data_IF_360582544014
#
_entry.id   IF_360582544014
#
_cell.length_a   1.000
_cell.length_b   1.000
_cell.length_c   1.000
_cell.angle_alpha   90.00
_cell.angle_beta   90.00
_cell.angle_gamma   90.00
#
_symmetry.space_group_name_H-M   'P 1'
#
loop_
_entity.id
_entity.type
_entity.pdbx_description
1 polymer ?
#
# COMPACT_ATOMS: atom_id res chain seq x y z
N UNK A 1 18.42 3.31 7.73
CA UNK A 1 17.81 2.84 9.49
C UNK A 1 16.64 3.03 9.18
N UNK A 2 16.03 1.94 9.50
CA UNK A 2 14.07 2.02 9.74
C UNK A 2 13.94 2.23 10.80
N UNK A 3 12.41 3.09 11.00
CA UNK A 3 12.16 4.13 12.04
C UNK A 3 11.08 3.33 12.58
N UNK A 4 10.76 3.18 14.36
CA UNK A 4 9.70 2.72 14.62
C UNK A 4 8.63 3.78 14.51
N UNK A 5 7.32 3.16 14.86
CA UNK A 5 6.31 4.11 14.90
C UNK A 5 5.36 4.33 15.72
N UNK A 6 5.06 5.50 15.81
CA UNK A 6 4.56 5.91 17.07
C UNK A 6 3.06 5.42 17.08
N UNK A 7 2.27 5.27 18.31
CA UNK A 7 0.96 4.97 18.65
C UNK A 7 -0.20 5.41 17.50
N UNK A 8 -0.75 4.91 16.65
CA UNK A 8 -1.75 5.60 16.14
C UNK A 8 -1.04 6.94 14.55
N UNK A 9 0.12 6.79 14.26
CA UNK A 9 0.98 7.73 13.59
C UNK A 9 0.10 7.32 12.38
N UNK A 10 -0.02 8.22 11.32
CA UNK A 10 -0.68 7.47 10.03
C UNK A 10 0.45 7.47 9.31
N UNK A 11 0.30 6.27 8.75
CA UNK A 11 1.46 5.86 7.07
C UNK A 11 1.09 6.11 5.84
N UNK A 12 1.95 6.22 5.15
CA UNK A 12 2.21 5.93 3.86
C UNK A 12 2.28 4.55 3.01
N UNK A 13 1.95 4.32 2.29
CA UNK A 13 2.44 2.93 1.50
C UNK A 13 2.57 3.26 -0.05
N UNK A 14 3.84 3.33 -0.07
CA UNK A 14 4.09 3.38 -1.92
C UNK A 14 4.63 1.76 -2.39
N UNK A 15 3.98 1.77 -3.19
CA UNK A 15 4.01 0.56 -4.42
C UNK A 15 4.23 0.27 -5.42
N UNK A 16 4.91 -0.70 -5.96
CA UNK A 16 6.12 -1.06 -6.86
C UNK A 16 5.66 -2.20 -7.49
N UNK A 17 5.37 -2.41 -8.85
CA UNK A 17 5.21 -3.74 -9.57
C UNK A 17 5.94 -4.05 -10.65
N UNK A 18 6.80 -5.02 -10.74
CA UNK A 18 7.77 -5.48 -11.79
C UNK A 18 6.88 -6.64 -12.67
N UNK A 19 7.36 -7.39 -13.49
CA UNK A 19 6.69 -7.97 -14.47
C UNK A 19 6.84 -9.68 -13.49
N UNK A 20 8.28 -9.53 -12.23
CA UNK A 20 7.81 -10.60 -11.67
C UNK A 20 7.97 -10.53 -10.31
N UNK A 21 7.98 -9.26 -9.78
CA UNK A 21 8.14 -9.06 -8.41
C UNK A 21 7.14 -7.75 -8.27
N UNK A 22 6.19 -7.62 -7.10
CA UNK A 22 5.54 -6.74 -6.26
C UNK A 22 5.58 -6.23 -4.91
N UNK A 23 6.65 -5.18 -4.57
CA UNK A 23 6.81 -4.86 -3.22
C UNK A 23 6.14 -3.49 -2.58
N UNK A 24 5.85 -3.30 -1.08
CA UNK A 24 5.49 -2.15 -0.73
C UNK A 24 6.33 -2.08 0.42
N UNK A 25 6.33 -0.36 0.54
CA UNK A 25 7.46 -0.12 1.18
C UNK A 25 6.46 1.24 2.17
N UNK A 26 6.16 1.07 3.81
CA UNK A 26 5.70 1.59 4.48
C UNK A 26 6.18 2.86 5.35
N UNK A 27 6.02 3.82 5.07
CA UNK A 27 6.82 5.02 5.47
C UNK A 27 5.80 5.96 6.46
N UNK A 28 6.78 6.36 7.37
CA UNK A 28 6.30 8.06 8.06
C UNK A 28 6.68 9.06 8.06
N UNK A 29 5.31 9.82 7.87
CA UNK A 29 6.04 11.51 7.17
C UNK A 29 5.91 12.31 8.98
N UNK A 30 7.37 12.81 9.09
CA UNK A 30 7.94 13.53 10.75
C UNK A 30 8.50 14.93 10.35
N UNK A 31 8.10 15.51 10.94
CA UNK A 31 8.89 16.99 11.55
C UNK A 31 9.90 16.66 12.27
N UNK A 32 11.09 17.36 11.19
CA UNK A 32 12.52 17.04 12.27
C UNK A 32 13.06 18.42 12.33
N UNK A 33 13.52 18.55 13.17
CA UNK A 33 14.26 19.53 13.69
C UNK A 33 15.45 20.28 12.49
N UNK A 34 15.47 21.38 11.73
CA UNK A 34 15.96 22.24 10.99
C UNK A 34 15.50 21.56 9.99
N UNK A 35 14.42 21.29 9.62
CA UNK A 35 13.99 21.07 7.66
C UNK A 35 12.39 22.17 7.75
N UNK A 36 12.12 22.66 7.04
CA UNK A 36 11.12 23.47 6.65
C UNK A 36 9.71 22.14 6.48
N UNK A 37 10.04 20.85 6.00
CA UNK A 37 9.03 20.25 5.20
C UNK A 37 9.20 18.55 6.13
N UNK A 38 8.45 18.09 5.92
CA UNK A 38 7.64 16.88 6.60
C UNK A 38 9.00 15.88 5.94
N UNK A 39 9.70 14.75 6.60
CA UNK A 39 10.74 13.86 6.57
C UNK A 39 10.06 12.75 5.97
N UNK A 40 10.20 11.93 5.03
CA UNK A 40 9.81 10.44 5.03
C UNK A 40 10.55 9.68 5.76
N UNK A 41 10.46 9.09 6.75
CA UNK A 41 11.17 7.59 6.81
C UNK A 41 10.39 6.34 6.62
N UNK A 42 11.40 5.73 5.96
CA UNK A 42 10.76 4.37 5.84
C UNK A 42 11.02 3.48 7.36
N UNK A 43 10.10 2.87 7.25
CA UNK A 43 9.42 1.18 8.48
C UNK A 43 9.69 0.24 8.05
N UNK A 44 9.35 -0.17 6.66
CA UNK A 44 9.00 -1.50 6.65
C UNK A 44 9.27 -1.76 5.26
N UNK A 45 10.08 -2.53 4.34
CA UNK A 45 9.93 -3.31 3.03
C UNK A 45 9.01 -4.47 2.83
N UNK A 46 8.08 -4.80 2.35
CA UNK A 46 7.82 -6.16 1.75
C UNK A 46 7.93 -6.43 0.28
N UNK A 47 8.31 -7.54 0.08
CA UNK A 47 8.22 -7.95 -1.96
C UNK A 47 7.44 -8.95 -1.48
N UNK A 48 7.19 -9.87 -2.61
CA UNK A 48 7.13 -10.81 -3.10
C UNK A 48 6.73 -11.67 -4.46
N UNK A 49 7.85 -12.56 -5.02
CA UNK A 49 8.09 -12.96 -6.32
C UNK A 49 6.25 -13.60 -6.73
N UNK A 50 6.30 -12.93 -7.94
CA UNK A 50 4.87 -13.27 -8.66
C UNK A 50 5.15 -14.71 -8.88
N UNK A 51 3.96 -15.30 -9.08
CA UNK A 51 3.97 -16.93 -9.88
C UNK A 51 3.72 -16.65 -11.19
N UNK A 52 3.97 -17.22 -11.97
CA UNK A 52 3.57 -17.49 -13.34
C UNK A 52 2.37 -16.86 -13.61
N UNK A 53 0.68 -17.46 -12.97
CA UNK A 53 -0.53 -16.64 -12.99
C UNK A 53 -0.40 -15.38 -12.71
N UNK A 54 0.02 -14.78 -11.39
CA UNK A 54 0.00 -13.32 -11.35
C UNK A 54 0.90 -12.66 -11.63
N UNK A 55 1.77 -12.93 -12.15
CA UNK A 55 2.58 -12.35 -13.18
C UNK A 55 1.98 -12.06 -14.59
N UNK A 56 1.12 -12.38 -15.09
CA UNK A 56 -0.36 -11.90 -16.21
C UNK A 56 -1.00 -11.41 -15.85
N UNK A 57 -1.19 -10.67 -14.56
CA UNK A 57 -1.65 -9.91 -14.47
C UNK A 57 -1.56 -8.40 -14.75
N UNK A 58 -2.56 -7.49 -15.02
CA UNK A 58 -2.58 -6.05 -15.28
C UNK A 58 -1.85 -5.36 -14.38
N UNK A 59 -1.08 -4.44 -14.92
CA UNK A 59 -0.60 -3.27 -13.49
C UNK A 59 -1.36 -3.21 -12.78
N UNK A 60 -3.01 -2.77 -13.10
CA UNK A 60 -3.39 -1.88 -11.46
C UNK A 60 -3.71 -3.40 -11.23
N UNK A 61 -3.77 -4.60 -11.41
CA UNK A 61 -4.32 -5.73 -10.53
C UNK A 61 -2.67 -5.96 -9.83
N UNK A 62 -1.79 -6.06 -10.22
CA UNK A 62 -0.70 -6.48 -9.42
C UNK A 62 -0.67 -5.27 -8.18
N UNK A 63 -0.55 -3.69 -8.61
CA UNK A 63 -0.37 -2.77 -7.21
C UNK A 63 -1.68 -3.04 -6.33
N UNK A 64 -2.81 -3.14 -7.13
CA UNK A 64 -3.71 -4.11 -5.52
C UNK A 64 -3.43 -4.94 -5.00
N UNK A 65 -2.98 -6.27 -5.39
CA UNK A 65 -1.90 -7.47 -4.67
C UNK A 65 -1.51 -7.26 -4.01
N UNK A 66 -0.67 -5.76 -4.23
CA UNK A 66 0.72 -5.77 -3.51
C UNK A 66 0.17 -5.10 -2.25
N UNK A 67 -0.87 -4.28 -2.17
CA UNK A 67 -1.49 -3.74 -1.49
C UNK A 67 -2.36 -4.79 -0.60
N UNK A 68 -2.93 -5.82 -1.08
CA UNK A 68 -3.32 -7.02 0.00
C UNK A 68 -1.48 -7.79 0.44
N UNK A 69 -0.70 -7.78 -0.55
CA UNK A 69 0.15 -8.90 0.12
C UNK A 69 0.80 -7.84 1.72
N UNK A 70 0.62 -6.90 1.37
CA UNK A 70 1.39 -6.20 2.54
C UNK A 70 0.25 -6.04 3.86
N UNK A 71 -0.87 -5.79 3.62
CA UNK A 71 -1.62 -6.16 4.37
C UNK A 71 -1.74 -7.15 5.47
N UNK A 72 -0.86 -8.37 4.47
CA UNK A 72 -1.18 -9.61 5.32
C UNK A 72 0.14 -10.03 6.17
N UNK A 73 1.28 -9.08 5.44
CA UNK A 73 2.76 -9.38 5.99
C UNK A 73 2.87 -8.04 7.10
N UNK A 74 1.79 -7.13 7.37
CA UNK A 74 2.07 -6.15 8.06
C UNK A 74 1.07 -6.06 8.72
N UNK A 75 -0.23 -6.95 9.30
CA UNK A 75 -1.31 -7.14 9.52
C UNK A 75 -1.68 -6.04 10.74
N UNK A 76 -0.57 -6.24 11.81
CA UNK A 76 -0.78 -5.28 12.91
C UNK A 76 -0.41 -3.73 12.98
N UNK A 77 0.33 -3.48 11.96
CA UNK A 77 0.48 -1.96 11.54
C UNK A 77 -0.84 -1.67 10.88
N UNK A 78 -1.74 -2.19 10.01
CA UNK A 78 -3.19 -1.76 9.21
C UNK A 78 -4.04 -2.02 9.97
N UNK A 79 -3.63 -2.64 10.86
CA UNK A 79 -4.81 -2.61 12.08
C UNK A 79 -4.97 -1.63 13.10
N UNK A 80 -3.49 -0.88 13.41
CA UNK A 80 -3.79 0.06 14.11
C UNK A 80 -3.58 1.63 14.06
N UNK A 81 -3.43 1.74 12.26
CA UNK A 81 -3.19 2.83 12.03
C UNK A 81 -3.55 3.18 10.86
N UNK A 82 -3.94 3.98 10.50
CA UNK A 82 -4.67 4.60 9.57
C UNK A 82 -3.50 4.19 8.24
N UNK A 83 -3.73 3.96 7.12
CA UNK A 83 -2.74 4.02 5.74
C UNK A 83 -3.24 4.42 4.36
N UNK A 84 -2.42 5.71 3.91
CA UNK A 84 -2.91 6.32 3.02
C UNK A 84 -1.68 6.04 1.68
N UNK A 85 -2.38 5.07 0.88
CA UNK A 85 -1.59 4.66 -0.59
C UNK A 85 -1.58 5.52 -1.73
N UNK A 86 0.31 5.48 -1.72
CA UNK A 86 0.22 7.14 -2.32
C UNK A 86 0.62 6.41 -4.21
N UNK A 87 -0.33 6.93 -4.89
CA UNK A 87 -0.22 6.31 -6.29
C UNK A 87 -1.12 6.75 -7.03
N UNK A 88 -0.33 7.07 -8.44
CA UNK A 88 -0.89 7.41 -9.33
C UNK A 88 -1.83 6.59 -10.93
N UNK A 89 -2.04 5.87 -9.97
CA UNK A 89 -3.21 4.65 -10.68
C UNK A 89 -4.82 4.74 -9.88
N UNK A 90 -5.29 4.67 -10.70
CA UNK A 90 -7.29 5.13 -10.15
C UNK A 90 -7.06 3.90 -8.78
N UNK A 91 -6.52 2.90 -8.65
CA UNK A 91 -6.89 2.16 -7.24
C UNK A 91 -8.21 2.30 -6.67
N UNK A 92 -8.46 3.23 -5.79
CA UNK A 92 -9.50 3.86 -4.73
C UNK A 92 -11.03 3.73 -5.73
N UNK A 93 -10.99 3.97 -6.69
CA UNK A 93 -11.89 4.01 -8.29
C UNK A 93 -11.95 2.37 -8.41
N UNK A 94 -10.76 1.66 -8.52
CA UNK A 94 -10.72 0.16 -9.02
C UNK A 94 -11.52 -1.06 -7.77
N UNK A 95 -11.32 -0.46 -6.48
CA UNK A 95 -11.55 -0.75 -5.18
C UNK A 95 -13.21 -0.59 -5.13
N UNK A 96 -13.42 0.53 -5.43
CA UNK A 96 -15.30 0.73 -5.41
C UNK A 96 -15.73 0.43 -6.00
N UNK A 97 -15.68 0.08 -7.25
CA UNK A 97 -17.12 -0.08 -8.10
C UNK A 97 -17.55 -1.40 -7.73
N UNK A 98 -19.04 -1.44 -7.55
CA UNK A 98 -19.71 -2.33 -7.43
C UNK A 98 -19.83 -3.49 -8.38
N UNK A 99 -19.60 -2.67 -9.75
CA UNK A 99 -19.41 -4.23 -10.57
C UNK A 99 -18.43 -5.19 -10.52
N UNK A 100 -17.50 -4.95 -10.11
CA UNK A 100 -15.79 -5.46 -10.06
C UNK A 100 -16.27 -6.85 -9.57
N UNK A 101 -15.63 -7.95 -10.67
CA UNK A 101 -16.34 -9.46 -10.33
C UNK A 101 -14.74 -10.38 -10.24
N UNK A 102 -14.81 -11.57 -9.09
CA UNK A 102 -13.48 -12.04 -9.45
C UNK A 102 -12.82 -11.69 -8.48
N UNK A 103 -11.18 -11.15 -8.59
CA UNK A 103 -10.25 -11.16 -7.84
C UNK A 103 -10.14 -10.13 -7.00
N UNK A 104 -10.78 -8.80 -7.76
CA UNK A 104 -11.22 -7.95 -7.68
C UNK A 104 -11.93 -7.71 -6.22
N UNK A 105 -13.41 -8.06 -6.90
CA UNK A 105 -14.15 -8.06 -5.55
C UNK A 105 -13.13 -8.95 -4.30
N UNK A 106 -12.75 -10.33 -4.21
CA UNK A 106 -12.68 -10.58 -3.29
C UNK A 106 -11.37 -9.76 -2.23
N UNK A 107 -10.42 -8.85 -3.05
CA UNK A 107 -9.37 -8.04 -2.74
C UNK A 107 -9.90 -6.52 -1.75
N UNK A 108 -10.63 -5.86 -2.64
CA UNK A 108 -11.83 -5.21 -1.98
C UNK A 108 -12.52 -5.35 -0.51
N UNK A 109 -13.03 -6.25 -0.61
CA UNK A 109 -13.40 -6.94 0.55
C UNK A 109 -12.82 -7.38 1.96
N UNK A 110 -11.53 -7.90 1.20
CA UNK A 110 -10.29 -7.99 1.97
C UNK A 110 -9.47 -6.44 2.82
N UNK A 111 -9.10 -5.45 2.16
CA UNK A 111 -9.45 -4.38 2.20
C UNK A 111 -10.28 -3.43 3.29
N UNK A 112 -11.15 -3.14 2.88
CA UNK A 112 -12.54 -3.06 3.53
C UNK A 112 -12.20 -3.29 5.19
N UNK A 113 -11.83 -4.42 6.10
CA UNK A 113 -11.13 -4.38 7.21
C UNK A 113 -10.03 -3.85 7.70
N UNK A 114 -9.87 -2.51 6.91
CA UNK A 114 -8.55 -1.73 7.76
C UNK A 114 -8.85 -0.49 7.30
N UNK A 115 -8.57 0.63 7.72
CA UNK A 115 -8.21 1.63 7.47
C UNK A 115 -7.51 2.28 6.18
N UNK A 116 -7.85 2.01 4.89
CA UNK A 116 -7.20 1.95 3.91
C UNK A 116 -7.42 3.40 2.74
N UNK A 117 -6.37 4.57 2.77
CA UNK A 117 -7.04 5.81 1.82
C UNK A 117 -6.28 5.55 0.36
N UNK A 118 -6.48 6.25 -0.74
CA UNK A 118 -5.98 5.89 -1.22
C UNK A 118 -5.79 7.60 -1.75
N UNK A 119 -4.68 8.65 -1.75
CA UNK A 119 -4.23 9.30 -2.31
C UNK A 119 -3.25 10.02 -3.66
N UNK A 120 -3.32 10.86 -4.32
CA UNK A 120 -2.39 10.85 -5.58
C UNK A 120 -0.86 11.10 -5.06
N UNK A 121 0.06 10.71 -5.98
CA UNK A 121 1.03 10.60 -5.79
C UNK A 121 1.40 12.21 -6.46
N UNK A 122 2.04 12.90 -5.55
CA UNK A 122 2.73 14.25 -5.61
C UNK A 122 4.14 14.12 -6.53
N UNK A 123 4.38 15.06 -7.49
CA UNK A 123 5.49 15.03 -8.18
C UNK A 123 6.82 15.91 -7.38
#
# INVERSE_FOLDING_TARGET
>A
MLVAPDPYEPFLLYLAATNHVVSATLVVEREEPGDTLKVQRPMYFVSEVLTDTKSRYLQTQKLLYAIVMATKKLQHYFTKHEVSVVTSFPLGEVVRNRDAVGRISKWAVELMGYDVKFVPRRR
#
